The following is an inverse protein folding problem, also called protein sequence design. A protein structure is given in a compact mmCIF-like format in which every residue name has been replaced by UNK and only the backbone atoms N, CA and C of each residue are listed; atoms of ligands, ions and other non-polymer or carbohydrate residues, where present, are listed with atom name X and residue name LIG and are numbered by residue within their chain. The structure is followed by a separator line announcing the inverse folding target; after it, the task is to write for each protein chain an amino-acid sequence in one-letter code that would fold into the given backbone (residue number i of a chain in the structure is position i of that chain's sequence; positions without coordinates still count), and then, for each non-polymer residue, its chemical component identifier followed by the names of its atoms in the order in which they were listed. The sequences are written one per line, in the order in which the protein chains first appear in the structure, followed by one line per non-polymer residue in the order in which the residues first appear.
data_IF_836580558983
#
_entry.id   IF_836580558983
#
_cell.length_a   1.000
_cell.length_b   1.000
_cell.length_c   1.000
_cell.angle_alpha   90.00
_cell.angle_beta   90.00
_cell.angle_gamma   90.00
#
_symmetry.space_group_name_H-M   'P 1'
#
loop_
_entity.id
_entity.type
_entity.pdbx_description
1 polymer ?
#
# COMPACT_ATOMS: atom_id res chain seq x y z
N UNK A 1 18.36 6.81 -2.25
CA UNK A 1 17.17 7.70 -1.36
C UNK A 1 16.18 6.08 -0.83
N UNK A 2 15.73 6.31 -0.11
CA UNK A 2 15.01 5.01 0.45
C UNK A 2 13.58 5.14 -0.36
N UNK A 3 12.74 4.25 -0.86
CA UNK A 3 11.27 4.91 -1.37
C UNK A 3 10.46 4.68 0.04
N UNK A 4 9.28 5.16 -0.10
CA UNK A 4 8.60 5.33 1.13
C UNK A 4 7.81 4.76 0.92
N UNK A 5 7.21 3.84 1.88
CA UNK A 5 5.68 2.91 2.24
C UNK A 5 4.62 3.07 3.04
N UNK A 6 3.80 3.17 2.57
CA UNK A 6 2.27 3.83 3.17
C UNK A 6 2.25 2.52 4.08
N UNK A 7 1.44 2.16 5.00
CA UNK A 7 1.01 1.21 5.16
C UNK A 7 0.15 1.09 6.54
N UNK A 8 -1.36 0.95 5.95
CA UNK A 8 -2.50 1.29 6.60
C UNK A 8 -3.22 -0.37 7.13
N UNK A 9 -3.28 -0.73 8.69
CA UNK A 9 -4.06 -1.79 8.90
C UNK A 9 -4.34 -2.10 10.38
N UNK A 10 -5.71 -2.20 10.59
CA UNK A 10 -5.80 -2.10 11.77
C UNK A 10 -5.81 -3.35 12.67
N UNK A 11 -5.08 -4.22 12.21
CA UNK A 11 -4.34 -5.19 12.99
C UNK A 11 -2.92 -5.10 13.21
N UNK A 12 -2.82 -4.64 14.73
CA UNK A 12 -1.68 -3.85 15.32
C UNK A 12 -0.51 -4.76 14.71
N UNK A 13 -0.78 -6.36 14.94
CA UNK A 13 0.86 -7.26 15.01
C UNK A 13 0.77 -7.26 13.32
N UNK A 14 -0.18 -7.47 12.43
CA UNK A 14 0.32 -7.06 10.99
C UNK A 14 0.67 -6.07 10.76
N UNK A 15 0.41 -5.03 10.69
CA UNK A 15 1.14 -3.57 10.24
C UNK A 15 2.40 -3.61 10.87
N UNK A 16 2.61 -4.01 12.06
CA UNK A 16 4.10 -3.71 12.90
C UNK A 16 4.86 -5.32 12.25
N UNK A 17 4.32 -6.33 11.94
CA UNK A 17 5.28 -7.20 11.26
C UNK A 17 5.60 -6.68 9.80
N UNK A 18 4.69 -5.85 8.88
CA UNK A 18 5.14 -5.51 7.64
C UNK A 18 6.53 -4.46 7.63
N UNK A 19 6.18 -3.58 8.71
CA UNK A 19 6.88 -2.73 8.92
C UNK A 19 8.22 -2.83 8.92
N UNK A 20 8.18 -3.91 10.07
CA UNK A 20 9.92 -4.42 10.50
C UNK A 20 10.38 -4.90 9.05
N UNK A 21 9.91 -6.10 8.37
CA UNK A 21 9.99 -6.12 7.26
C UNK A 21 10.43 -5.14 6.29
N UNK A 22 9.85 -4.47 6.14
CA UNK A 22 10.23 -3.30 5.01
C UNK A 22 11.77 -2.95 5.42
N UNK A 23 11.40 -2.23 6.62
CA UNK A 23 12.55 -1.62 7.27
C UNK A 23 14.01 -2.08 7.12
N UNK A 24 13.88 -3.71 7.04
CA UNK A 24 15.28 -4.69 7.05
C UNK A 24 15.45 -4.73 5.69
N UNK A 25 14.58 -4.13 4.66
CA UNK A 25 15.03 -3.74 3.01
C UNK A 25 15.53 -2.56 2.78
N UNK A 26 15.38 -1.40 3.93
CA UNK A 26 15.94 -0.23 3.48
C UNK A 26 14.83 0.82 3.07
N UNK A 27 13.64 0.68 3.03
CA UNK A 27 12.31 1.35 2.97
C UNK A 27 12.02 2.10 4.22
N UNK A 28 11.84 3.27 3.81
CA UNK A 28 11.08 4.27 4.83
C UNK A 28 9.45 4.07 5.21
N UNK A 29 9.05 3.74 6.18
CA UNK A 29 7.80 3.75 6.68
C UNK A 29 6.61 4.44 7.23
N UNK A 30 5.83 5.00 6.75
CA UNK A 30 4.99 5.35 7.57
C UNK A 30 3.37 4.72 8.10
N UNK A 31 3.05 4.59 9.07
CA UNK A 31 2.45 3.33 9.30
C UNK A 31 1.37 4.14 10.55
N UNK A 32 -0.05 3.43 10.17
CA UNK A 32 -1.11 3.70 10.88
C UNK A 32 -2.16 2.56 11.13
N UNK A 33 -2.96 2.63 12.14
CA UNK A 33 -3.33 1.71 12.49
C UNK A 33 -5.00 1.83 12.12
N UNK A 34 -5.73 2.98 11.02
CA UNK A 34 -6.59 2.94 11.15
C UNK A 34 -6.70 4.09 9.83
N UNK A 35 -7.58 3.89 8.87
CA UNK A 35 -7.83 4.79 7.48
C UNK A 35 -7.70 6.27 8.10
N UNK A 36 -8.79 6.10 9.41
CA UNK A 36 -8.82 7.96 9.85
C UNK A 36 -7.75 8.26 10.28
N UNK A 37 -6.05 8.14 10.69
CA UNK A 37 -5.36 8.37 11.08
C UNK A 37 -4.44 8.39 9.93
N UNK A 38 -4.89 7.60 8.80
CA UNK A 38 -3.61 8.07 7.60
C UNK A 38 -4.54 9.01 6.65
N UNK A 39 -5.80 9.38 6.91
CA UNK A 39 -6.02 10.62 5.61
C UNK A 39 -5.43 11.73 5.38
N UNK A 40 -5.39 12.43 6.49
CA UNK A 40 -4.39 13.67 6.65
C UNK A 40 -2.74 13.53 5.72
N UNK A 41 -2.27 12.10 6.07
CA UNK A 41 -0.94 11.91 5.72
C UNK A 41 -1.02 11.77 3.86
N UNK A 42 -2.31 10.74 3.52
CA UNK A 42 -2.39 10.78 2.15
C UNK A 42 -2.80 12.04 1.14
N UNK A 43 -3.15 13.03 2.17
CA UNK A 43 -3.81 14.01 1.03
C UNK A 43 -2.46 15.42 0.83
N UNK A 44 -1.57 14.75 1.81
CA UNK A 44 -0.46 15.73 1.92
C UNK A 44 0.69 15.05 1.37
N UNK A 45 0.72 14.05 1.42
CA UNK A 45 2.04 13.07 1.04
C UNK A 45 1.80 11.96 -0.26
N UNK A 46 2.99 12.42 -1.01
CA UNK A 46 3.31 11.66 -2.28
C UNK A 46 4.26 10.29 -1.44
N UNK A 47 3.60 8.80 -1.90
CA UNK A 47 4.54 7.79 -1.20
C UNK A 47 4.77 6.97 -2.28
N UNK A 48 5.38 6.24 -2.37
CA UNK A 48 5.82 5.18 -3.31
C UNK A 48 5.16 4.26 -3.48
N UNK A 49 4.68 3.92 -2.70
CA UNK A 49 3.79 3.06 -2.62
C UNK A 49 2.74 2.64 -1.59
N UNK A 50 1.65 1.98 -1.36
CA UNK A 50 0.66 1.78 -0.22
C UNK A 50 0.39 0.33 -0.34
N UNK A 51 0.71 -0.29 1.27
CA UNK A 51 -0.13 -1.42 1.62
C UNK A 51 -1.25 -0.79 2.48
N UNK A 52 -2.76 -1.30 1.64
CA UNK A 52 -3.50 -1.32 2.59
C UNK A 52 -4.73 -2.27 3.14
N UNK A 53 -5.02 -2.33 4.49
CA UNK A 53 -6.19 -3.73 4.33
C UNK A 53 -7.33 -2.82 3.93
N UNK A 54 -8.22 -3.70 3.32
CA UNK A 54 -9.31 -3.41 3.23
C UNK A 54 -10.69 -3.67 4.49
N UNK A 55 -10.66 -4.41 4.98
CA UNK A 55 -11.94 -4.67 6.20
C UNK A 55 -10.80 -4.00 7.33
N UNK A 56 -11.03 -2.21 7.28
CA UNK A 56 -11.39 -1.81 8.74
C UNK A 56 -12.55 -0.99 9.47
N UNK A 57 -12.36 -0.89 10.27
CA UNK A 57 -13.87 0.18 10.79
C UNK A 57 -13.99 1.67 10.48
N UNK A 58 -15.13 1.99 9.81
CA UNK A 58 -15.02 3.21 9.79
C UNK A 58 -15.10 3.56 8.10
N UNK A 59 -13.67 3.52 7.76
CA UNK A 59 -13.38 3.95 6.63
C UNK A 59 -12.17 2.52 5.96
N UNK A 60 -12.85 1.57 4.94
CA UNK A 60 -11.96 0.83 4.72
C UNK A 60 -11.16 1.48 3.80
N UNK A 61 -10.34 0.20 3.55
CA UNK A 61 -9.40 0.64 2.45
C UNK A 61 -9.63 0.89 0.76
N UNK A 62 -10.77 0.33 0.50
CA UNK A 62 -11.10 0.45 -1.06
C UNK A 62 -11.41 2.04 -0.72
N UNK A 63 -12.16 2.87 0.02
CA UNK A 63 -12.34 4.33 0.52
C UNK A 63 -10.88 5.09 0.35
N UNK A 64 -10.08 4.59 0.83
CA UNK A 64 -8.25 4.82 1.27
C UNK A 64 -8.24 5.16 -0.01
N UNK A 65 -7.68 3.95 -1.12
CA UNK A 65 -7.32 4.28 -2.36
C UNK A 65 -8.14 4.67 -3.38
N UNK A 66 -9.69 5.15 -3.22
CA UNK A 66 -9.90 6.26 -3.95
C UNK A 66 -9.81 7.55 -3.85
N UNK A 67 -9.56 7.18 -2.55
CA UNK A 67 -8.88 8.93 -1.98
C UNK A 67 -7.06 9.19 -2.63
N UNK A 68 -6.86 8.02 -2.80
CA UNK A 68 -5.24 8.27 -3.20
C UNK A 68 -5.04 8.80 -4.59
N UNK A 69 -6.13 7.98 -5.25
CA UNK A 69 -6.11 8.29 -6.49
C UNK A 69 -6.84 9.31 -7.21
N UNK A 70 -7.15 9.96 -6.13
CA UNK A 70 -7.51 11.42 -6.88
C UNK A 70 -6.90 12.62 -7.07
N UNK A 71 -5.55 11.94 -6.28
CA UNK A 71 -4.22 12.81 -6.21
C UNK A 71 -3.46 12.44 -7.11
N UNK A 72 -2.87 10.78 -6.87
CA UNK A 72 -1.38 10.29 -7.66
C UNK A 72 -1.59 8.86 -7.77
N UNK A 73 -1.20 8.16 -8.35
CA UNK A 73 -1.01 7.38 -8.89
C UNK A 73 0.52 6.16 -8.74
N UNK A 74 0.90 6.13 -7.46
CA UNK A 74 1.61 5.43 -7.26
C UNK A 74 1.05 3.80 -6.73
N UNK A 75 1.43 2.74 -7.12
CA UNK A 75 0.69 1.17 -6.94
C UNK A 75 0.17 1.64 -4.87
N UNK A 76 -0.71 0.76 -5.39
CA UNK A 76 -1.45 0.21 -4.06
C UNK A 76 -1.82 -1.08 -4.05
N UNK A 77 -1.04 -1.66 -3.12
CA UNK A 77 -1.61 -2.90 -3.17
C UNK A 77 -2.65 -3.37 -1.92
N UNK A 78 -3.69 -4.47 -2.39
CA UNK A 78 -4.60 -4.60 -0.94
C UNK A 78 -4.35 -5.45 -0.37
N UNK A 79 -4.51 -5.85 0.95
CA UNK A 79 -4.71 -7.04 2.04
C UNK A 79 -6.29 -7.23 2.20
N UNK A 80 -6.31 -8.45 1.62
CA UNK A 80 -7.74 -9.20 1.54
C UNK A 80 -8.11 -10.30 2.54
N UNK A 81 -9.00 -10.85 2.63
CA UNK A 81 -9.49 -12.04 3.68
C UNK A 81 -9.57 -12.96 2.66
N UNK A 82 -9.42 -14.30 3.13
CA UNK A 82 -9.40 -15.17 1.84
C UNK A 82 -10.65 -15.38 0.78
N UNK A 83 -11.53 -15.21 1.45
CA UNK A 83 -12.62 -15.13 0.25
C UNK A 83 -12.87 -14.05 -0.03
N UNK A 84 -12.27 -12.87 -0.31
CA UNK A 84 -12.51 -11.35 -0.76
C UNK A 84 -12.75 -11.36 -1.96
N UNK A 85 -13.18 -12.11 -2.57
CA UNK A 85 -13.44 -12.11 -4.35
C UNK A 85 -13.84 -10.79 -4.55
N UNK A 86 -15.10 -10.17 -4.25
CA UNK A 86 -15.84 -9.25 -4.04
C UNK A 86 -14.84 -8.28 -4.25
N UNK A 87 -14.06 -7.95 -3.24
CA UNK A 87 -13.71 -6.96 -2.55
C UNK A 87 -12.26 -6.48 -3.66
N UNK A 88 -11.96 -7.73 -4.23
CA UNK A 88 -10.47 -7.87 -5.30
C UNK A 88 -11.29 -7.19 -6.56
N UNK A 89 -12.38 -7.53 -7.16
CA UNK A 89 -13.13 -7.14 -8.03
C UNK A 89 -13.68 -5.59 -8.04
N UNK A 90 -13.83 -4.99 -7.01
CA UNK A 90 -14.25 -3.77 -6.49
C UNK A 90 -12.54 -2.65 -6.53
N UNK A 91 -11.90 -3.68 -5.72
CA UNK A 91 -10.03 -2.39 -5.52
C UNK A 91 -9.51 -2.43 -7.37
N UNK A 92 -10.01 -3.49 -7.63
CA UNK A 92 -9.62 -3.13 -9.06
C UNK A 92 -10.05 -2.18 -9.95
N UNK A 93 -11.61 -1.76 -9.61
CA UNK A 93 -12.33 -1.09 -10.53
C UNK A 93 -11.80 0.67 -9.47
N UNK A 94 -11.55 0.60 -8.19
CA UNK A 94 -10.97 1.40 -7.85
C UNK A 94 -9.61 1.73 -8.09
N UNK A 95 -8.90 0.84 -8.95
CA UNK A 95 -7.37 1.80 -9.15
C UNK A 95 -6.32 0.82 -8.42
N UNK A 96 -6.94 0.12 -7.59
CA UNK A 96 -5.50 -0.86 -6.81
C UNK A 96 -4.51 -1.78 -7.70
N UNK A 97 -3.63 -2.11 -7.39
CA UNK A 97 -2.34 -2.42 -8.32
C UNK A 97 -2.47 -3.71 -8.01
N UNK A 98 -2.67 -4.60 -7.52
CA UNK A 98 -2.11 -5.88 -6.62
C UNK A 98 -2.93 -6.06 -5.38
N UNK A 99 -2.93 -7.50 -4.80
CA UNK A 99 -3.85 -7.96 -4.14
C UNK A 99 -2.80 -8.73 -3.15
N UNK A 100 -3.01 -9.00 -1.89
CA UNK A 100 -2.13 -10.12 -1.37
C UNK A 100 -3.50 -10.62 0.24
N UNK A 101 -3.73 -12.19 -0.54
CA UNK A 101 -4.46 -12.71 0.50
C UNK A 101 -4.07 -12.88 1.86
N UNK A 102 -4.65 -12.82 3.15
CA UNK A 102 -4.97 -12.62 4.68
C UNK A 102 -4.91 -14.02 5.16
N UNK A 103 -4.05 -15.36 5.73
CA UNK A 103 -3.20 -14.97 6.34
C UNK A 103 -1.56 -15.04 4.57
N UNK A 104 -0.82 -14.23 4.74
CA UNK A 104 0.11 -14.04 3.84
C UNK A 104 1.87 -14.58 4.59
N UNK A 105 2.30 -15.20 3.67
CA UNK A 105 4.36 -14.97 4.03
C UNK A 105 4.49 -13.29 3.65
N UNK A 106 5.30 -12.79 5.02
CA UNK A 106 5.67 -11.43 4.73
C UNK A 106 7.05 -11.32 3.40
N UNK A 107 7.71 -12.30 3.30
CA UNK A 107 8.18 -12.28 1.94
C UNK A 107 7.92 -12.33 1.17
N UNK A 108 6.77 -13.16 0.40
CA UNK A 108 5.63 -12.82 -0.16
C UNK A 108 5.20 -11.19 -1.02
N UNK A 109 4.62 -10.62 0.50
CA UNK A 109 4.59 -9.55 0.28
C UNK A 109 5.70 -8.43 -0.04
N UNK A 110 6.50 -8.78 0.80
CA UNK A 110 7.67 -8.32 -0.07
C UNK A 110 8.10 -8.03 -1.49
N UNK A 111 8.28 -9.19 -2.04
CA UNK A 111 8.29 -9.48 -3.17
C UNK A 111 7.50 -8.93 -4.60
N UNK A 112 6.34 -8.66 -3.91
CA UNK A 112 5.11 -7.87 -4.76
C UNK A 112 5.49 -6.35 -4.50
N UNK A 113 5.68 -5.84 -3.25
CA UNK A 113 6.06 -4.74 -3.17
C UNK A 113 7.67 -4.21 -4.28
N UNK A 114 8.18 -4.85 -4.25
CA UNK A 114 9.36 -4.69 -4.73
C UNK A 114 9.45 -4.90 -6.42
N UNK A 115 7.98 -5.47 -6.43
CA UNK A 115 7.76 -5.93 -8.02
C UNK A 115 6.98 -4.51 -8.51
N UNK A 116 5.86 -4.42 -7.95
CA UNK A 116 5.31 -3.36 -8.15
C UNK A 116 6.08 -1.70 -8.27
N UNK A 117 7.08 -1.80 -7.54
CA UNK A 117 7.70 -0.68 -7.40
C UNK A 117 8.88 -0.54 -8.72
N UNK A 118 9.36 -1.18 -8.63
CA UNK A 118 10.21 -1.45 -10.33
C UNK A 118 9.60 -1.07 -11.37
N UNK A 119 8.24 -1.73 -11.17
CA UNK A 119 7.27 -1.59 -12.54
C UNK A 119 6.92 0.11 -12.97
N UNK A 120 6.50 0.57 -11.29
CA UNK A 120 5.98 1.94 -11.42
C UNK A 120 7.15 2.65 -11.90
N UNK A 121 8.36 2.60 -11.78
CA UNK A 121 9.45 3.67 -11.38
C UNK A 121 9.88 3.68 -13.44
N UNK A 122 9.67 2.22 -13.54
CA UNK A 122 9.85 2.07 -15.02
C UNK A 122 9.17 2.87 -16.09
N UNK A 123 7.68 2.75 -16.14
CA UNK A 123 6.99 3.11 -16.60
C UNK A 123 6.10 5.01 -15.80
N UNK A 124 7.21 5.09 -15.02
CA UNK A 124 7.10 6.65 -14.44
C UNK A 124 8.25 7.54 -14.51
N UNK A 125 9.07 7.14 -15.80
CA UNK A 125 10.11 7.79 -14.61
C UNK A 125 10.31 9.19 -14.24
N UNK A 126 9.75 10.07 -14.69
CA UNK A 126 9.65 11.12 -13.70
C UNK A 126 9.43 11.00 -12.47
N UNK A 127 9.28 9.81 -11.68
CA UNK A 127 9.14 9.64 -10.28
C UNK A 127 10.35 8.82 -9.90
N UNK A 128 11.01 8.83 -10.68
CA UNK A 128 12.81 8.26 -9.96
C UNK A 128 13.38 9.18 -9.38
N UNK A 129 13.55 10.25 -9.85
CA UNK A 129 14.39 11.35 -9.59
C UNK A 129 15.77 11.12 -10.00
N UNK A 130 16.48 10.10 -10.28
CA UNK A 130 17.41 9.99 -10.62
C UNK A 130 17.85 10.09 -11.85
N UNK A 131 16.77 10.69 -12.87
CA UNK A 131 17.31 11.01 -13.98
C UNK A 131 18.22 11.94 -13.82
N UNK A 132 18.32 12.26 -12.82
CA UNK A 132 19.86 13.01 -12.26
C UNK A 132 20.56 12.84 -12.74
#
# INVERSE_FOLDING_TARGET
MSDRILIVDDEVEIADLIETYLQSENYTVSKFYSAKEALDCIQTTEFDLAVLDIMMPEIDGLTLCRKIRERYTYPVIMLTARDGETDKITGLMLGADDYVTKPFLPLELVARIKSQLRRYKKYNPSHTGEEE
#
